data_IF_099468099890
#
_entry.id   IF_099468099890
#
_cell.length_a   1.000
_cell.length_b   1.000
_cell.length_c   1.000
_cell.angle_alpha   90.00
_cell.angle_beta   90.00
_cell.angle_gamma   90.00
#
_symmetry.space_group_name_H-M   'P 1'
#
loop_
_entity.id
_entity.type
_entity.pdbx_description
1 polymer ?
#
# COMPACT_ATOMS: atom_id res chain seq x y z
N UNK A 1 6.48 -27.75 -9.77
CA UNK A 1 5.16 -27.10 -8.48
C UNK A 1 4.23 -26.09 -9.35
N UNK A 2 2.81 -26.54 -8.63
CA UNK A 2 2.34 -25.14 -9.49
C UNK A 2 2.07 -23.85 -8.46
N UNK A 3 1.99 -22.96 -9.16
CA UNK A 3 2.86 -22.10 -8.34
C UNK A 3 1.28 -21.40 -7.74
N UNK A 4 0.07 -20.66 -7.04
CA UNK A 4 -1.35 -20.70 -6.44
C UNK A 4 -0.96 -18.75 -7.09
N UNK A 5 -1.86 -18.65 -7.66
CA UNK A 5 -2.23 -17.23 -7.68
C UNK A 5 -3.05 -16.61 -6.15
N UNK A 6 -2.02 -15.53 -5.80
CA UNK A 6 -2.64 -14.97 -3.80
C UNK A 6 -3.37 -13.79 -4.34
N UNK A 7 -4.80 -13.72 -3.79
CA UNK A 7 -4.92 -12.29 -4.40
C UNK A 7 -5.02 -11.53 -2.69
N UNK A 8 -4.77 -10.05 -2.56
CA UNK A 8 -3.93 -9.65 -1.32
C UNK A 8 -5.64 -8.60 -1.26
N UNK A 9 -6.21 -8.52 -0.12
CA UNK A 9 -7.33 -7.33 -0.14
C UNK A 9 -6.87 -6.46 1.21
N UNK A 10 -6.37 -5.05 0.52
CA UNK A 10 -6.48 -4.27 1.78
C UNK A 10 -7.18 -2.87 1.87
N UNK A 11 -7.46 -3.28 3.17
CA UNK A 11 -9.20 -2.01 3.15
C UNK A 11 -8.09 -0.36 3.80
N UNK A 12 -8.71 0.70 3.12
CA UNK A 12 -8.02 1.97 3.50
C UNK A 12 -9.22 2.78 3.96
N UNK A 13 -8.88 3.60 5.02
CA UNK A 13 -9.82 4.03 5.65
C UNK A 13 -8.99 5.36 6.42
N UNK A 14 -9.09 6.92 5.56
CA UNK A 14 -8.24 8.09 6.14
C UNK A 14 -6.55 7.82 6.46
N UNK A 15 -6.01 6.99 5.65
CA UNK A 15 -4.76 6.20 5.80
C UNK A 15 -3.97 5.93 5.10
N UNK A 16 -4.15 6.58 4.12
CA UNK A 16 -3.29 6.55 2.71
C UNK A 16 -1.93 6.13 2.63
N UNK A 17 -1.43 6.97 3.27
CA UNK A 17 0.42 7.40 3.67
C UNK A 17 1.12 5.65 4.43
N UNK A 18 0.31 4.46 5.00
CA UNK A 18 0.23 3.47 5.84
C UNK A 18 -0.37 2.83 4.83
N UNK A 19 -1.04 2.75 3.87
CA UNK A 19 -1.80 2.08 2.97
C UNK A 19 -0.50 2.17 1.56
N UNK A 20 -0.10 2.74 1.41
CA UNK A 20 1.13 3.14 1.04
C UNK A 20 2.57 2.04 1.24
N UNK A 21 2.85 2.48 2.48
CA UNK A 21 3.83 1.59 2.98
C UNK A 21 3.73 0.13 3.12
N UNK A 22 2.16 -0.55 3.31
CA UNK A 22 1.88 -1.83 3.47
C UNK A 22 2.04 -2.39 1.63
N UNK A 23 1.52 -1.31 1.09
CA UNK A 23 1.89 -2.08 -0.76
C UNK A 23 3.33 -2.35 -0.77
N UNK A 24 4.17 -0.96 -0.66
CA UNK A 24 5.73 -1.32 -0.45
C UNK A 24 5.95 -2.38 0.00
N UNK A 25 5.85 -2.73 0.99
CA UNK A 25 6.12 -4.08 2.10
C UNK A 25 5.62 -5.05 1.10
N UNK A 26 4.22 -5.36 0.65
CA UNK A 26 3.64 -6.44 0.12
C UNK A 26 4.67 -6.71 -1.94
N UNK A 27 5.19 -5.22 -1.92
CA UNK A 27 5.67 -5.56 -3.65
C UNK A 27 7.24 -5.98 -3.88
N UNK A 28 8.18 -6.10 -1.98
CA UNK A 28 9.21 -6.28 -1.91
C UNK A 28 8.85 -8.19 -1.79
N UNK A 29 7.86 -8.82 -2.04
CA UNK A 29 7.77 -9.97 -1.66
C UNK A 29 7.93 -10.64 -2.48
N UNK A 30 8.97 -12.26 -2.58
CA UNK A 30 9.55 -12.74 -3.01
C UNK A 30 8.44 -14.08 -3.89
N UNK A 31 6.75 -13.37 -3.44
CA UNK A 31 6.29 -14.84 -3.79
C UNK A 31 5.91 -14.05 -5.55
N UNK A 32 6.25 -15.26 -6.14
CA UNK A 32 5.89 -15.21 -7.89
C UNK A 32 4.66 -14.58 -8.60
N UNK A 33 3.51 -15.01 -7.46
CA UNK A 33 1.81 -14.53 -8.24
C UNK A 33 1.19 -14.42 -7.18
N UNK A 34 0.67 -13.26 -7.31
CA UNK A 34 -0.15 -12.03 -6.53
C UNK A 34 -0.81 -10.68 -7.25
N UNK A 35 -2.03 -10.44 -6.76
CA UNK A 35 -2.84 -9.45 -7.34
C UNK A 35 -3.15 -8.99 -6.25
N UNK A 36 -3.41 -7.32 -5.86
CA UNK A 36 -3.70 -6.59 -4.50
C UNK A 36 -4.27 -5.85 -5.11
N UNK A 37 -6.02 -5.51 -4.30
CA UNK A 37 -7.30 -4.66 -4.49
C UNK A 37 -6.59 -3.81 -3.27
N UNK A 38 -6.72 -2.61 -3.57
CA UNK A 38 -7.17 -1.56 -2.36
C UNK A 38 -8.57 -1.10 -2.51
N UNK A 39 -9.08 -1.15 -1.36
CA UNK A 39 -10.86 -0.54 -1.27
C UNK A 39 -10.56 0.19 -0.44
N UNK A 40 -11.27 1.43 -0.72
CA UNK A 40 -11.23 2.79 0.10
C UNK A 40 -13.00 2.56 0.75
N UNK A 41 -12.77 2.50 2.55
CA UNK A 41 -13.71 2.83 2.81
C UNK A 41 -14.60 3.71 3.26
N UNK A 42 -15.24 4.48 2.07
CA UNK A 42 -15.71 5.87 2.08
C UNK A 42 -14.54 6.45 3.09
N UNK A 43 -13.62 6.79 2.39
CA UNK A 43 -12.49 7.95 3.30
C UNK A 43 -13.20 9.60 3.06
N UNK A 44 -12.88 9.92 4.48
CA UNK A 44 -13.38 11.69 3.99
C UNK A 44 -12.18 12.47 3.88
N UNK A 45 -10.85 12.00 3.51
CA UNK A 45 -9.48 13.07 3.39
C UNK A 45 -9.14 12.71 1.42
N UNK A 46 -8.30 13.01 1.17
CA UNK A 46 -7.70 13.08 -0.37
C UNK A 46 -7.40 11.36 -0.28
N UNK A 47 -7.43 10.30 0.18
CA UNK A 47 -6.63 8.49 -0.14
C UNK A 47 -6.96 8.39 -1.12
N UNK A 48 -8.11 8.40 -1.74
CA UNK A 48 -7.94 7.68 -3.16
C UNK A 48 -6.68 8.48 -4.14
N UNK A 49 -7.10 10.34 -4.14
CA UNK A 49 -6.30 10.57 -4.78
C UNK A 49 -4.76 10.48 -4.77
N UNK A 50 -4.63 10.33 -3.46
CA UNK A 50 -2.57 10.07 -3.40
C UNK A 50 -2.61 8.86 -3.55
N UNK A 51 -3.27 7.95 -3.09
CA UNK A 51 -3.41 6.29 -3.49
C UNK A 51 -3.15 6.37 -5.26
N UNK A 52 -3.17 6.90 -5.93
CA UNK A 52 -3.74 7.12 -7.71
C UNK A 52 -2.27 7.65 -7.74
N UNK A 53 -1.58 8.95 -7.39
CA UNK A 53 -0.47 9.41 -7.53
C UNK A 53 0.52 8.39 -7.34
N UNK A 54 0.90 7.58 -6.51
CA UNK A 54 1.78 6.94 -5.86
C UNK A 54 1.66 5.60 -7.09
N UNK A 55 0.37 5.28 -7.12
CA UNK A 55 0.57 4.05 -7.98
C UNK A 55 0.81 4.38 -9.48
N UNK A 56 0.94 5.77 -10.22
CA UNK A 56 1.49 6.33 -11.03
C UNK A 56 2.65 6.97 -11.09
N UNK A 57 3.58 7.25 -10.04
CA UNK A 57 4.63 7.21 -9.58
C UNK A 57 5.23 8.81 -9.15
N UNK A 58 3.79 9.55 -8.95
CA UNK A 58 3.58 10.56 -8.83
C UNK A 58 4.33 11.30 -7.63
N UNK A 59 3.81 9.97 -6.97
CA UNK A 59 3.91 10.27 -5.13
C UNK A 59 5.02 9.68 -4.51
N UNK A 60 5.85 10.18 -4.11
CA UNK A 60 7.02 9.08 -2.95
C UNK A 60 6.42 8.70 -2.03
N UNK A 61 7.54 7.49 -1.41
CA UNK A 61 6.76 7.01 -0.24
C UNK A 61 7.25 7.87 0.66
N UNK A 62 6.57 8.49 1.12
CA UNK A 62 6.92 9.46 2.65
C UNK A 62 6.46 8.86 4.04
N UNK A 63 6.73 8.93 5.34
CA UNK A 63 6.87 8.29 6.45
C UNK A 63 7.09 9.72 7.30
N UNK A 64 6.41 10.31 8.07
CA UNK A 64 6.89 11.13 8.90
C UNK A 64 7.36 10.60 9.81
N UNK A 65 8.58 11.40 10.14
CA UNK A 65 9.53 11.53 11.25
C UNK A 65 9.38 10.54 13.05
N UNK A 66 7.93 10.72 13.07
CA UNK A 66 7.49 10.20 14.00
C UNK A 66 6.36 9.14 13.93
N UNK A 67 6.14 8.54 12.84
CA UNK A 67 5.41 7.19 12.58
C UNK A 67 5.73 6.29 13.54
N UNK A 68 5.47 5.81 13.85
CA UNK A 68 5.50 4.49 14.65
C UNK A 68 5.84 3.07 13.92
N UNK A 69 6.10 2.88 12.59
CA UNK A 69 6.11 1.57 11.91
C UNK A 69 7.64 2.50 10.85
N UNK A 70 7.83 3.42 11.05
CA UNK A 70 8.98 3.87 10.39
C UNK A 70 10.00 3.34 10.01
N UNK A 71 10.62 2.90 11.22
CA UNK A 71 11.72 1.58 11.30
C UNK A 71 11.46 0.12 10.90
N UNK A 72 10.70 -0.11 10.08
CA UNK A 72 9.95 -1.44 9.36
C UNK A 72 10.18 -0.12 7.68
N UNK A 73 10.51 0.42 7.29
CA UNK A 73 10.00 1.46 6.49
C UNK A 73 11.80 1.27 5.77
N UNK A 74 11.97 -0.17 4.72
CA UNK A 74 13.83 0.24 4.46
C UNK A 74 13.56 0.05 3.00
#
# INVERSE_FOLDING_TARGET
>A
MRVKKVSIIILNYNAWADTIECLESVFRSDYPEWVTFVVDNASSDDSCARLRDWAEGKLDVWLPPDHPLRSLSH
#
